data_IF_328848966518
#
_entry.id   IF_328848966518
#
_cell.length_a   1.000
_cell.length_b   1.000
_cell.length_c   1.000
_cell.angle_alpha   90.00
_cell.angle_beta   90.00
_cell.angle_gamma   90.00
#
_symmetry.space_group_name_H-M   'P 1'
#
loop_
_entity.id
_entity.type
_entity.pdbx_description
1 polymer ?
#
# COMPACT_ATOMS: atom_id res chain seq x y z
N UNK A 1 -9.80 2.74 16.87
CA UNK A 1 -10.25 3.82 16.27
C UNK A 1 -9.43 5.75 16.12
N UNK A 2 -10.07 5.89 15.35
CA UNK A 2 -9.13 7.06 15.04
C UNK A 2 -10.31 8.71 14.84
N UNK A 3 -9.31 9.40 15.87
CA UNK A 3 -10.34 10.88 15.39
C UNK A 3 -10.11 11.56 14.61
N UNK A 4 -8.83 10.99 13.81
CA UNK A 4 -8.44 11.76 12.40
C UNK A 4 -9.49 11.98 11.19
N UNK A 5 -9.66 13.25 10.75
CA UNK A 5 -10.02 13.37 9.57
C UNK A 5 -9.33 12.68 8.45
N UNK A 6 -9.67 12.52 7.17
CA UNK A 6 -9.15 12.61 5.89
C UNK A 6 -8.05 13.49 5.86
N UNK A 7 -8.49 14.94 6.26
CA UNK A 7 -7.55 15.75 5.51
C UNK A 7 -6.03 15.86 6.51
N UNK A 8 -6.43 15.42 7.64
CA UNK A 8 -4.93 15.50 8.46
C UNK A 8 -4.74 14.06 8.61
N UNK A 9 -4.56 13.16 7.70
CA UNK A 9 -4.68 12.07 7.75
C UNK A 9 -3.29 11.97 6.74
N UNK A 10 -4.04 12.78 5.48
CA UNK A 10 -3.46 13.29 4.44
C UNK A 10 -2.30 13.57 4.73
N UNK A 11 -2.37 15.19 5.71
CA UNK A 11 -1.66 15.92 5.68
C UNK A 11 -0.04 14.74 6.80
N UNK A 12 -0.62 14.37 7.60
CA UNK A 12 0.32 13.67 8.28
C UNK A 12 1.53 12.67 7.34
N UNK A 13 0.20 11.92 5.90
CA UNK A 13 1.18 11.07 5.47
C UNK A 13 2.23 12.06 4.30
N UNK A 14 1.59 13.12 3.68
CA UNK A 14 3.05 14.21 3.55
C UNK A 14 3.96 14.28 4.01
N UNK A 15 3.71 14.92 5.38
CA UNK A 15 4.82 15.09 6.26
C UNK A 15 5.87 13.81 6.15
N UNK A 16 5.18 12.95 6.70
CA UNK A 16 5.86 11.41 6.82
C UNK A 16 6.67 10.93 5.71
N UNK A 17 6.22 11.66 4.59
CA UNK A 17 6.63 11.05 3.05
C UNK A 17 8.19 12.02 2.85
N UNK A 18 7.87 13.19 3.39
CA UNK A 18 8.81 14.04 2.92
C UNK A 18 10.38 13.60 4.31
N UNK A 19 9.48 13.75 5.48
CA UNK A 19 10.51 13.27 6.39
C UNK A 19 11.21 12.08 6.27
N UNK A 20 10.70 11.09 6.07
CA UNK A 20 11.18 9.67 5.61
C UNK A 20 12.52 9.65 4.12
N UNK A 21 11.82 10.62 2.89
CA UNK A 21 12.86 10.04 2.06
C UNK A 21 12.11 9.88 1.36
N UNK A 22 10.67 9.30 1.06
CA UNK A 22 9.38 8.67 0.40
C UNK A 22 9.49 9.27 -0.54
N UNK A 23 9.46 11.21 -0.40
CA UNK A 23 9.18 12.07 -1.67
C UNK A 23 10.19 12.99 -1.44
N UNK A 24 11.34 12.96 -2.73
CA UNK A 24 12.46 13.76 -2.61
C UNK A 24 12.59 14.26 -4.21
N UNK A 25 12.70 16.08 -3.27
CA UNK A 25 12.68 16.68 -4.74
C UNK A 25 13.95 17.03 -5.60
N UNK A 26 14.29 17.45 -6.66
CA UNK A 26 15.94 17.51 -7.60
C UNK A 26 15.41 17.31 -8.63
N UNK A 27 16.80 16.90 -9.40
CA UNK A 27 16.77 16.68 -10.38
C UNK A 27 17.11 14.88 -10.66
N UNK A 28 15.98 14.34 -11.30
CA UNK A 28 16.62 12.83 -11.14
C UNK A 28 16.54 12.12 -12.59
N UNK A 29 17.44 11.11 -13.13
CA UNK A 29 16.93 10.54 -13.78
C UNK A 29 16.27 8.90 -14.07
N UNK A 30 15.21 8.49 -14.62
CA UNK A 30 14.30 7.55 -14.03
C UNK A 30 14.82 6.36 -14.99
N UNK A 31 14.93 5.29 -14.47
CA UNK A 31 15.53 4.05 -15.13
C UNK A 31 14.67 4.25 -16.88
N UNK A 32 13.49 4.87 -16.82
CA UNK A 32 13.24 4.64 -18.27
C UNK A 32 14.28 6.12 -19.11
N UNK A 33 14.82 6.44 -18.43
CA UNK A 33 16.09 7.44 -19.35
C UNK A 33 15.67 8.77 -19.09
N UNK A 34 13.87 9.15 -18.53
CA UNK A 34 13.06 10.14 -18.49
C UNK A 34 13.90 10.57 -17.48
N UNK A 35 13.45 12.24 -17.39
CA UNK A 35 14.05 13.00 -16.02
C UNK A 35 12.96 13.51 -15.41
N UNK A 36 12.92 13.96 -14.16
CA UNK A 36 12.00 13.95 -13.55
C UNK A 36 12.74 15.19 -12.01
N UNK A 37 11.01 15.93 -11.48
CA UNK A 37 11.48 16.59 -10.65
C UNK A 37 11.46 16.12 -9.32
N UNK A 38 11.37 15.28 -9.12
CA UNK A 38 10.94 14.06 -8.09
C UNK A 38 10.89 12.79 -8.01
N UNK A 39 11.57 12.25 -7.20
CA UNK A 39 11.56 11.01 -6.82
C UNK A 39 10.52 10.44 -5.78
N UNK A 40 10.11 9.46 -5.77
CA UNK A 40 9.23 8.40 -5.11
C UNK A 40 9.61 6.92 -4.87
N UNK A 41 9.91 6.97 -3.37
CA UNK A 41 9.58 5.35 -3.24
C UNK A 41 8.59 5.23 -2.15
N UNK A 42 7.81 4.59 -2.76
CA UNK A 42 6.72 4.11 -1.45
C UNK A 42 7.11 3.09 -0.61
N UNK A 43 7.82 2.53 -0.58
CA UNK A 43 8.44 1.23 0.21
C UNK A 43 9.13 2.05 1.56
N UNK A 44 9.20 3.39 1.61
CA UNK A 44 9.80 4.50 3.04
C UNK A 44 9.02 5.01 3.48
N UNK A 45 7.62 4.23 2.90
CA UNK A 45 6.10 4.64 3.73
C UNK A 45 5.51 3.34 4.27
N UNK A 46 4.99 2.51 3.21
CA UNK A 46 4.54 1.49 3.33
C UNK A 46 5.38 0.30 4.30
N UNK A 47 6.53 0.57 4.71
CA UNK A 47 7.38 -0.28 5.75
C UNK A 47 7.46 0.30 6.87
N UNK A 48 7.39 1.42 7.13
CA UNK A 48 7.22 2.42 8.40
C UNK A 48 5.59 2.01 9.11
N UNK A 49 5.94 1.97 10.35
CA UNK A 49 4.90 1.77 11.19
C UNK A 49 4.10 2.51 11.41
N UNK A 50 4.24 3.79 11.21
CA UNK A 50 3.12 5.08 10.81
C UNK A 50 2.43 4.85 9.81
N UNK A 51 3.54 4.67 8.63
CA UNK A 51 3.17 4.76 7.26
C UNK A 51 2.44 3.84 6.78
N UNK A 52 2.84 2.52 7.14
CA UNK A 52 1.65 1.21 7.34
C UNK A 52 0.27 1.61 7.77
N UNK A 53 0.19 2.64 9.06
CA UNK A 53 -1.09 2.53 9.73
C UNK A 53 -2.01 3.43 8.71
N UNK A 54 -1.04 4.48 8.50
CA UNK A 54 -1.86 5.90 7.83
C UNK A 54 -2.43 5.45 6.59
N UNK A 55 -1.55 4.20 5.74
CA UNK A 55 -2.20 4.32 4.36
C UNK A 55 -3.36 3.03 4.53
N UNK A 56 -2.92 2.44 5.62
CA UNK A 56 -4.14 1.52 5.54
C UNK A 56 -5.79 1.74 6.43
N UNK A 57 -5.67 3.18 6.93
CA UNK A 57 -6.50 4.42 7.33
C UNK A 57 -7.26 4.99 6.66
N UNK A 58 -6.81 5.42 5.65
CA UNK A 58 -6.77 6.16 4.14
C UNK A 58 -7.76 5.07 2.99
N UNK A 59 -7.49 4.02 2.79
CA UNK A 59 -7.60 2.81 2.24
C UNK A 59 -8.85 2.40 2.46
N UNK A 60 -8.79 1.90 4.00
CA UNK A 60 -10.47 0.99 4.56
C UNK A 60 -11.70 1.85 4.03
N UNK A 61 -11.80 3.24 4.31
CA UNK A 61 -13.18 3.45 3.99
C UNK A 61 -13.63 3.48 2.21
N UNK A 62 -12.43 3.63 1.96
CA UNK A 62 -12.77 3.45 0.08
C UNK A 62 -13.29 2.33 -0.19
N UNK A 63 -12.86 1.09 0.36
CA UNK A 63 -12.63 -0.50 0.48
C UNK A 63 -14.19 -0.71 0.85
N UNK A 64 -14.28 -0.09 1.91
CA UNK A 64 -15.85 -0.37 2.94
C UNK A 64 -16.74 0.31 1.80
N UNK A 65 -16.76 1.51 1.48
CA UNK A 65 -18.17 2.22 0.53
C UNK A 65 -18.14 1.68 -0.64
N UNK A 66 -16.66 0.72 -1.23
CA UNK A 66 -16.96 0.29 -2.48
C UNK A 66 -17.76 -1.43 -2.35
N UNK A 67 -17.87 -1.85 -1.31
CA UNK A 67 -18.31 -3.06 -0.84
C UNK A 67 -17.23 -4.23 -1.37
N UNK A 68 -15.86 -3.86 -1.13
CA UNK A 68 -14.74 -4.60 -1.44
C UNK A 68 -15.10 -6.03 -0.22
N UNK A 69 -14.77 -7.19 -0.96
CA UNK A 69 -14.20 -8.36 -0.09
C UNK A 69 -12.55 -8.76 0.22
N UNK A 70 -12.01 -8.15 -0.85
CA UNK A 70 -10.25 -8.31 -1.04
C UNK A 70 -10.17 -6.97 -1.24
N UNK A 71 -8.67 -7.13 -1.28
CA UNK A 71 -7.60 -6.28 -1.39
C UNK A 71 -6.22 -6.53 -2.26
N UNK A 72 -5.78 -6.46 -3.39
CA UNK A 72 -4.72 -6.92 -3.67
C UNK A 72 -3.94 -6.08 -4.80
N UNK A 73 -2.80 -6.47 -4.73
CA UNK A 73 -1.72 -6.06 -5.54
C UNK A 73 -0.59 -6.72 -6.34
N UNK A 74 0.19 -5.69 -6.76
CA UNK A 74 1.45 -6.79 -7.46
C UNK A 74 2.46 -6.94 -6.44
N UNK A 75 3.38 -7.74 -6.06
CA UNK A 75 4.41 -7.69 -5.66
C UNK A 75 5.20 -7.24 -6.38
N UNK A 76 6.22 -6.69 -5.34
CA UNK A 76 6.86 -6.63 -4.19
C UNK A 76 5.92 -5.63 -3.57
N UNK A 77 5.63 -4.09 -4.18
CA UNK A 77 5.46 -3.28 -3.71
C UNK A 77 3.95 -2.79 -2.86
N UNK A 78 3.11 -4.39 -3.76
CA UNK A 78 2.56 -4.15 -2.79
C UNK A 78 2.37 -4.70 -1.85
N UNK A 79 2.72 -5.65 -1.24
CA UNK A 79 2.79 -6.70 -0.23
C UNK A 79 2.59 -5.95 1.31
N UNK A 80 3.58 -5.01 1.73
CA UNK A 80 3.30 -4.56 2.85
C UNK A 80 1.76 -3.78 3.24
N UNK A 81 1.15 -2.83 1.75
CA UNK A 81 0.24 -2.66 2.13
C UNK A 81 -1.20 -3.21 2.15
N UNK A 82 -1.42 -4.31 1.42
CA UNK A 82 -2.37 -5.08 1.58
C UNK A 82 -2.37 -6.10 2.99
N UNK A 83 -1.62 -5.73 3.44
CA UNK A 83 -1.23 -6.93 4.48
C UNK A 83 -1.20 -5.80 5.77
N UNK A 84 -0.96 -4.53 5.60
CA UNK A 84 -1.01 -3.91 6.88
C UNK A 84 -3.34 -3.84 6.93
N UNK A 85 -3.65 -3.03 5.52
CA UNK A 85 -5.28 -3.63 5.38
C UNK A 85 -5.81 -4.48 5.89
N UNK A 86 -5.29 -5.35 5.24
CA UNK A 86 -5.98 -6.71 6.24
C UNK A 86 -6.02 -6.85 7.83
N UNK A 87 -4.96 -6.77 8.12
CA UNK A 87 -5.04 -6.36 9.96
C UNK A 87 -5.37 -5.31 10.18
N UNK A 88 -5.75 -4.56 9.68
CA UNK A 88 -6.38 -3.13 10.30
C UNK A 88 -7.77 -3.02 10.07
N UNK A 89 -8.58 -4.16 8.89
CA UNK A 89 -9.58 -4.38 8.77
C UNK A 89 -10.15 -5.63 9.99
N UNK A 90 -9.10 -6.56 10.04
CA UNK A 90 -9.47 -7.25 11.32
C UNK A 90 -10.06 -6.69 12.49
N UNK A 91 -9.03 -5.49 12.83
CA UNK A 91 -8.85 -5.03 14.21
C UNK A 91 -10.30 -4.09 13.98
N UNK A 92 -10.77 -3.50 12.54
CA UNK A 92 -12.24 -2.65 12.66
C UNK A 92 -13.20 -3.54 12.81
N UNK A 93 -13.23 -4.69 12.77
CA UNK A 93 -14.60 -5.73 12.77
C UNK A 93 -15.23 -6.27 11.36
N UNK A 94 -14.36 -5.52 10.42
CA UNK A 94 -15.17 -5.76 8.86
C UNK A 94 -14.28 -5.87 7.99
N UNK A 95 -13.75 -6.86 8.20
CA UNK A 95 -12.58 -7.57 7.48
C UNK A 95 -12.63 -7.83 6.33
N UNK A 96 -11.39 -7.36 5.58
CA UNK A 96 -11.06 -7.32 4.13
C UNK A 96 -10.11 -8.56 3.74
N UNK A 97 -9.75 -9.41 3.00
CA UNK A 97 -8.82 -10.16 2.37
C UNK A 97 -8.20 -9.26 1.91
N UNK A 98 -6.76 -9.75 1.68
CA UNK A 98 -5.67 -9.91 0.88
C UNK A 98 -4.72 -10.55 -0.11
N UNK A 99 -4.82 -10.41 -1.08
CA UNK A 99 -3.60 -11.11 -1.86
C UNK A 99 -2.58 -10.34 -2.71
N UNK A 100 -2.16 -11.17 -3.07
CA UNK A 100 -0.72 -10.88 -3.96
C UNK A 100 -1.08 -11.71 -5.32
N UNK A 101 -0.47 -10.56 -6.40
CA UNK A 101 -0.13 -10.66 -7.93
C UNK A 101 0.90 -11.14 -8.15
N UNK A 102 1.40 -12.36 -8.68
CA UNK A 102 2.73 -12.20 -8.90
C UNK A 102 2.90 -11.80 -9.90
N UNK A 103 4.49 -11.28 -10.31
CA UNK A 103 4.80 -10.38 -11.38
C UNK A 103 4.82 -11.40 -13.21
N UNK A 104 5.65 -12.14 -11.81
CA UNK A 104 5.33 -13.69 -13.27
C UNK A 104 5.21 -15.20 -12.84
N UNK A 105 4.57 -15.62 -13.60
CA UNK A 105 3.90 -16.81 -12.98
C UNK A 105 5.38 -18.42 -12.98
N UNK A 106 4.63 -19.03 -12.07
CA UNK A 106 5.69 -19.92 -11.54
C UNK A 106 5.40 -20.51 -12.59
N UNK A 107 7.41 -21.64 -12.90
CA UNK A 107 7.16 -22.10 -13.88
C UNK A 107 6.95 -23.68 -13.46
N UNK A 108 7.11 -24.15 -12.30
CA UNK A 108 6.74 -24.54 -11.90
C UNK A 108 5.99 -25.44 -10.74
N UNK A 109 5.20 -26.37 -10.56
CA UNK A 109 3.94 -26.50 -9.56
C UNK A 109 2.69 -25.97 -10.14
N UNK A 110 1.87 -25.13 -9.22
CA UNK A 110 0.42 -25.10 -9.90
C UNK A 110 0.26 -23.83 -10.66
N UNK A 111 1.78 -22.81 -10.88
CA UNK A 111 1.68 -21.78 -11.98
C UNK A 111 0.61 -20.93 -11.41
N UNK A 112 0.30 -20.69 -10.09
CA UNK A 112 -0.36 -19.57 -9.58
C UNK A 112 0.09 -18.68 -9.40
N UNK A 113 -0.90 -17.52 -10.20
CA UNK A 113 -0.41 -15.64 -10.50
C UNK A 113 -1.01 -15.03 -8.98
N UNK A 114 -1.83 -16.01 -8.30
CA UNK A 114 -2.19 -15.29 -6.97
C UNK A 114 -2.28 -15.87 -5.78
N UNK A 115 -1.77 -15.64 -4.90
CA UNK A 115 -1.52 -15.91 -3.69
C UNK A 115 -2.53 -15.07 -2.48
N UNK A 116 -3.04 -16.09 -1.78
CA UNK A 116 -3.85 -15.25 -0.63
C UNK A 116 -4.96 -16.04 -0.32
N UNK A 117 -6.07 -15.68 0.79
CA UNK A 117 -6.81 -16.37 1.40
C UNK A 117 -8.26 -16.20 0.49
N UNK A 118 -8.38 -16.00 -0.84
CA UNK A 118 -9.36 -16.33 -1.65
C UNK A 118 -10.11 -17.27 -1.49
N UNK A 119 -11.41 -17.58 -1.45
CA UNK A 119 -12.00 -18.58 -1.73
C UNK A 119 -12.87 -18.44 -2.61
#
# INVERSE_FOLDING_TARGET
MSGETPQRLMERLLELALESGAIKYGDFTLTSGKKSSYYFDGRLLSLDPEGAHLISQALLPVLHAAGAEAVGGTTLGADPIVAAVALASHLDGAPVRAFIVRKESKEHGTRQNIEGPLS
#
